data_IF_189924545874
#
_entry.id   IF_189924545874
#
_cell.length_a   1.000
_cell.length_b   1.000
_cell.length_c   1.000
_cell.angle_alpha   90.00
_cell.angle_beta   90.00
_cell.angle_gamma   90.00
#
_symmetry.space_group_name_H-M   'P 1'
#
loop_
_entity.id
_entity.type
_entity.pdbx_description
1 polymer ?
#
# COMPACT_ATOMS: atom_id res chain seq x y z
N UNK A 1 -42.77 -45.35 -17.77
CA UNK A 1 -41.37 -44.29 -18.15
C UNK A 1 -40.21 -44.28 -16.79
N UNK A 2 -39.50 -45.15 -17.43
CA UNK A 2 -38.27 -45.45 -16.52
C UNK A 2 -37.13 -43.91 -17.14
N UNK A 3 -37.03 -43.12 -16.37
CA UNK A 3 -35.83 -42.10 -16.53
C UNK A 3 -34.71 -42.43 -16.36
N UNK A 4 -34.02 -42.83 -17.37
CA UNK A 4 -32.58 -43.25 -17.43
C UNK A 4 -31.46 -42.27 -16.53
N UNK A 5 -31.39 -42.81 -15.34
CA UNK A 5 -30.29 -42.33 -14.36
C UNK A 5 -28.65 -42.49 -15.40
N UNK A 6 -28.55 -41.21 -15.62
CA UNK A 6 -27.40 -40.93 -15.73
C UNK A 6 -26.04 -41.13 -14.86
N UNK A 7 -25.85 -42.37 -14.69
CA UNK A 7 -24.50 -42.97 -13.84
C UNK A 7 -23.07 -41.78 -14.16
N UNK A 8 -23.69 -40.71 -13.61
CA UNK A 8 -22.22 -39.45 -13.87
C UNK A 8 -21.01 -40.13 -13.45
N UNK A 9 -19.84 -40.64 -14.45
CA UNK A 9 -18.65 -40.75 -13.87
C UNK A 9 -18.10 -40.13 -13.35
N UNK A 10 -17.10 -41.00 -12.06
CA UNK A 10 -16.56 -40.24 -10.82
C UNK A 10 -15.55 -38.70 -11.39
N UNK A 11 -15.32 -39.20 -12.52
CA UNK A 11 -14.12 -37.96 -13.16
C UNK A 11 -15.14 -37.02 -13.52
N UNK A 12 -16.41 -36.87 -14.08
CA UNK A 12 -17.17 -36.02 -14.41
C UNK A 12 -17.54 -34.89 -13.28
N UNK A 13 -18.08 -35.65 -11.71
CA UNK A 13 -18.61 -35.66 -11.11
C UNK A 13 -17.52 -34.28 -10.07
N UNK A 14 -16.06 -35.17 -10.21
CA UNK A 14 -14.86 -34.22 -10.01
C UNK A 14 -14.68 -33.14 -10.71
N UNK A 15 -14.59 -33.02 -12.02
CA UNK A 15 -14.75 -32.05 -12.90
C UNK A 15 -15.78 -31.02 -13.07
N UNK A 16 -16.69 -31.17 -12.46
CA UNK A 16 -18.22 -30.06 -12.11
C UNK A 16 -17.40 -29.57 -10.83
N UNK A 17 -17.19 -30.13 -9.90
CA UNK A 17 -16.64 -29.96 -8.33
C UNK A 17 -15.80 -28.73 -8.35
N UNK A 18 -14.82 -29.14 -9.70
CA UNK A 18 -13.67 -28.28 -9.44
C UNK A 18 -14.39 -26.82 -10.33
N UNK A 19 -15.15 -26.85 -11.50
CA UNK A 19 -15.53 -26.25 -12.18
C UNK A 19 -16.06 -24.95 -11.33
N UNK A 20 -17.37 -25.43 -10.41
CA UNK A 20 -18.05 -24.85 -9.42
C UNK A 20 -17.13 -23.93 -8.44
N UNK A 21 -15.91 -24.77 -7.91
CA UNK A 21 -14.93 -23.96 -7.20
C UNK A 21 -14.37 -22.77 -7.93
N UNK A 22 -13.78 -22.69 -9.10
CA UNK A 22 -12.99 -21.89 -9.81
C UNK A 22 -14.05 -20.58 -10.17
N UNK A 23 -15.47 -20.90 -10.42
CA UNK A 23 -16.21 -19.90 -10.91
C UNK A 23 -16.12 -19.30 -9.37
N UNK A 24 -16.62 -20.09 -7.83
CA UNK A 24 -16.56 -19.27 -6.77
C UNK A 24 -15.41 -18.25 -6.35
N UNK A 25 -14.62 -19.23 -6.73
CA UNK A 25 -13.13 -18.08 -6.61
C UNK A 25 -12.91 -16.82 -6.85
N UNK A 26 -13.51 -17.06 -8.75
CA UNK A 26 -13.76 -15.71 -9.18
C UNK A 26 -14.42 -14.58 -8.85
N UNK A 27 -15.44 -15.22 -8.36
CA UNK A 27 -16.51 -13.82 -7.79
C UNK A 27 -15.97 -13.64 -6.93
N UNK A 28 -15.90 -14.65 -5.74
CA UNK A 28 -15.30 -14.00 -4.29
C UNK A 28 -13.96 -13.28 -4.40
N UNK A 29 -13.10 -12.96 -5.77
CA UNK A 29 -12.01 -12.44 -5.99
C UNK A 29 -13.01 -11.14 -6.19
N UNK A 30 -13.62 -10.62 -7.43
CA UNK A 30 -14.35 -9.61 -7.51
C UNK A 30 -15.30 -9.01 -6.38
N UNK A 31 -15.57 -9.68 -5.81
CA UNK A 31 -16.18 -9.00 -4.30
C UNK A 31 -15.07 -8.44 -3.41
N UNK A 32 -14.09 -9.81 -2.89
CA UNK A 32 -13.01 -8.91 -2.28
C UNK A 32 -12.36 -7.48 -2.81
N UNK A 33 -12.59 -7.91 -4.18
CA UNK A 33 -11.77 -6.73 -4.72
C UNK A 33 -12.58 -4.87 -5.01
N UNK A 34 -13.92 -5.27 -5.24
CA UNK A 34 -14.86 -4.08 -4.58
C UNK A 34 -14.44 -3.78 -2.92
N UNK A 35 -15.03 -4.61 -2.46
CA UNK A 35 -14.99 -4.27 -0.67
C UNK A 35 -13.34 -3.22 -0.40
N UNK A 36 -12.28 -3.58 -0.80
CA UNK A 36 -10.96 -3.06 -1.18
C UNK A 36 -10.94 -1.65 -1.40
N UNK A 37 -11.85 -1.64 -2.74
CA UNK A 37 -11.61 -0.40 -3.27
C UNK A 37 -12.77 0.62 -2.42
N UNK A 38 -13.84 0.23 -2.26
CA UNK A 38 -14.39 0.57 -1.11
C UNK A 38 -13.74 1.46 0.32
N UNK A 39 -12.88 0.49 0.90
CA UNK A 39 -11.90 0.96 2.30
C UNK A 39 -11.60 2.32 1.73
N UNK A 40 -10.70 1.97 0.66
CA UNK A 40 -9.87 2.99 -0.06
C UNK A 40 -10.48 4.51 -0.27
N UNK A 41 -11.48 4.17 -0.58
CA UNK A 41 -12.51 5.71 -0.77
C UNK A 41 -12.78 6.27 0.24
N UNK A 42 -12.69 5.26 1.64
CA UNK A 42 -13.60 5.97 2.63
C UNK A 42 -12.23 6.63 3.47
N UNK A 43 -11.66 5.75 2.96
CA UNK A 43 -9.97 6.28 4.06
C UNK A 43 -9.40 7.88 3.43
N UNK A 44 -9.20 7.95 1.96
CA UNK A 44 -9.12 9.15 0.96
C UNK A 44 -10.29 10.18 1.50
N UNK A 45 -11.44 9.96 1.33
CA UNK A 45 -12.24 11.04 1.50
C UNK A 45 -11.97 11.52 3.33
N UNK A 46 -11.58 10.89 4.10
CA UNK A 46 -10.90 11.36 5.76
C UNK A 46 -10.09 11.69 5.63
N UNK A 47 -8.86 11.34 4.83
CA UNK A 47 -7.48 12.47 4.53
C UNK A 47 -8.33 13.64 3.70
N UNK A 48 -9.26 13.74 2.51
CA UNK A 48 -9.33 15.21 2.17
C UNK A 48 -10.11 16.18 3.87
N UNK A 49 -10.77 15.24 4.27
CA UNK A 49 -11.08 16.49 5.56
C UNK A 49 -10.30 16.39 6.34
N UNK A 50 -9.13 16.06 6.65
CA UNK A 50 -8.22 16.07 7.57
C UNK A 50 -7.06 17.40 7.31
N UNK A 51 -6.77 17.48 5.82
CA UNK A 51 -6.47 18.58 4.93
C UNK A 51 -6.83 19.80 5.49
N UNK A 52 -8.46 19.87 5.23
CA UNK A 52 -9.14 21.18 5.33
C UNK A 52 -9.09 21.87 6.46
N UNK A 53 -9.15 20.70 7.86
CA UNK A 53 -8.91 21.70 9.07
C UNK A 53 -7.58 22.42 9.06
N UNK A 54 -7.78 23.29 10.23
CA UNK A 54 -6.55 23.57 10.45
C UNK A 54 -5.23 23.18 11.02
N UNK A 55 -4.22 23.38 10.46
CA UNK A 55 -2.93 23.04 11.14
C UNK A 55 -2.43 22.41 12.45
N UNK A 56 -2.46 21.44 13.13
CA UNK A 56 -2.36 20.91 14.32
C UNK A 56 -0.86 21.65 14.99
N UNK A 57 -0.67 22.10 16.13
CA UNK A 57 0.07 22.60 17.19
C UNK A 57 1.11 21.44 17.09
N UNK A 58 1.98 21.22 17.83
CA UNK A 58 2.72 20.01 18.75
C UNK A 58 2.18 19.60 19.56
N UNK A 59 1.80 20.82 20.43
CA UNK A 59 1.06 19.43 21.63
C UNK A 59 0.13 18.62 21.39
N UNK A 60 -0.86 18.73 20.09
CA UNK A 60 -1.63 18.68 19.74
C UNK A 60 -1.73 16.95 19.06
N UNK A 61 -0.35 17.35 18.17
CA UNK A 61 0.04 15.66 18.03
C UNK A 61 0.38 15.47 18.61
N UNK A 62 0.95 15.67 19.73
CA UNK A 62 1.99 14.77 20.86
C UNK A 62 0.44 13.50 21.85
N UNK A 63 -0.10 14.50 21.53
CA UNK A 63 -1.61 13.91 22.03
C UNK A 63 -2.18 13.04 21.62
N UNK A 64 -2.43 13.14 20.26
CA UNK A 64 -2.88 12.42 19.23
C UNK A 64 -2.32 11.07 18.68
N UNK A 65 -1.24 10.91 18.55
CA UNK A 65 0.22 10.40 17.75
C UNK A 65 -0.24 8.78 18.36
N UNK A 66 -0.77 8.69 19.55
CA UNK A 66 -0.38 7.17 20.31
C UNK A 66 -2.12 6.72 20.39
N UNK A 67 -2.87 7.13 20.22
CA UNK A 67 -4.37 7.51 20.25
C UNK A 67 -4.76 6.87 18.65
N UNK A 68 -4.60 7.79 18.20
CA UNK A 68 -5.36 7.56 16.64
C UNK A 68 -4.19 7.75 15.91
N UNK A 69 -4.71 7.20 13.82
CA UNK A 69 -3.29 7.78 13.02
C UNK A 69 -4.30 9.29 12.49
N UNK A 70 -2.75 10.06 12.71
CA UNK A 70 -2.46 11.09 12.36
C UNK A 70 -2.31 11.48 10.68
N UNK A 71 -2.23 10.65 9.92
CA UNK A 71 -1.80 10.97 8.74
C UNK A 71 -2.75 11.45 8.08
N UNK A 72 -2.76 12.26 6.87
CA UNK A 72 -3.36 13.22 6.53
C UNK A 72 -3.73 14.68 7.22
N UNK A 73 -3.80 14.94 8.45
CA UNK A 73 -3.10 16.03 9.46
C UNK A 73 -2.20 17.00 8.81
N UNK A 74 -2.53 18.00 9.06
CA UNK A 74 -1.25 19.24 8.71
C UNK A 74 -0.62 19.81 9.94
N UNK A 75 0.30 19.46 9.96
CA UNK A 75 1.39 20.55 11.20
C UNK A 75 1.66 21.78 10.72
N UNK A 76 1.86 22.78 11.74
CA UNK A 76 2.78 23.78 11.60
C UNK A 76 3.83 23.67 12.66
N UNK A 77 5.22 23.86 12.68
CA UNK A 77 5.62 24.30 14.14
C UNK A 77 6.98 24.65 13.21
N UNK A 78 7.21 25.52 14.52
CA UNK A 78 9.14 26.20 14.42
C UNK A 78 9.98 24.72 15.27
N UNK A 79 10.69 24.48 14.36
CA UNK A 79 11.99 23.93 14.83
C UNK A 79 13.39 23.93 14.12
N UNK A 80 14.27 23.17 15.06
CA UNK A 80 15.45 23.34 14.77
C UNK A 80 16.19 21.96 14.06
N UNK A 81 16.99 21.88 13.45
CA UNK A 81 17.44 20.23 13.13
C UNK A 81 18.48 19.55 14.66
N UNK A 82 17.98 18.68 14.74
CA UNK A 82 17.96 17.76 16.39
C UNK A 82 20.12 17.02 15.96
N UNK A 83 20.11 16.72 14.44
CA UNK A 83 21.25 15.92 14.00
C UNK A 83 21.62 16.75 12.89
N UNK A 84 22.73 16.67 12.45
CA UNK A 84 23.25 16.90 10.81
C UNK A 84 22.89 16.01 10.26
N UNK A 85 22.74 14.58 11.07
CA UNK A 85 23.16 13.70 10.01
C UNK A 85 21.91 13.43 8.95
N UNK A 86 22.08 12.93 7.95
CA UNK A 86 20.68 12.53 6.88
C UNK A 86 20.46 10.75 6.83
N UNK A 87 19.53 10.14 7.01
CA UNK A 87 18.70 9.46 7.01
C UNK A 87 18.50 9.35 5.63
N UNK A 88 19.03 7.80 5.33
CA UNK A 88 18.23 7.72 4.00
C UNK A 88 18.03 6.45 3.74
N UNK A 89 16.40 5.77 3.51
CA UNK A 89 15.73 5.05 3.05
C UNK A 89 16.06 3.66 1.84
N UNK A 90 16.38 3.20 1.98
CA UNK A 90 16.51 2.62 0.37
C UNK A 90 15.50 1.62 -0.22
N UNK A 91 16.27 1.24 -1.19
CA UNK A 91 14.90 0.93 -1.87
C UNK A 91 13.55 1.70 -2.49
N UNK A 92 14.19 2.87 -2.45
CA UNK A 92 12.50 3.56 -2.81
C UNK A 92 12.55 3.79 -4.57
N UNK A 93 11.53 3.86 -4.94
CA UNK A 93 11.32 4.19 -6.82
C UNK A 93 10.36 5.46 -6.82
N UNK A 94 11.13 6.20 -7.69
CA UNK A 94 10.05 7.13 -8.19
C UNK A 94 10.34 7.54 -9.60
N UNK A 95 9.48 7.84 -10.37
CA UNK A 95 9.32 7.80 -11.95
C UNK A 95 10.32 7.19 -12.35
N UNK A 96 10.28 5.58 -11.86
CA UNK A 96 11.12 4.51 -12.35
C UNK A 96 12.69 4.57 -12.27
N UNK A 97 13.16 5.39 -11.43
CA UNK A 97 14.42 5.73 -11.10
C UNK A 97 14.28 5.04 -9.10
N UNK A 98 15.46 4.09 -9.08
CA UNK A 98 15.88 3.32 -7.47
C UNK A 98 16.74 4.72 -7.01
N UNK A 99 16.34 4.79 -6.05
CA UNK A 99 17.11 5.41 -5.54
C UNK A 99 16.89 5.94 -3.38
N UNK A 100 16.64 6.67 -3.13
CA UNK A 100 16.30 7.55 -1.47
C UNK A 100 15.56 7.76 -1.29
N UNK A 101 14.73 7.53 -0.08
CA UNK A 101 13.62 8.66 0.46
C UNK A 101 14.54 9.38 1.60
N UNK A 102 14.96 11.16 1.99
CA UNK A 102 15.72 11.11 2.81
C UNK A 102 14.93 12.38 3.78
N UNK A 103 15.91 11.95 4.88
CA UNK A 103 15.35 12.23 6.56
C UNK A 103 16.03 13.05 6.97
N UNK A 104 15.64 14.23 8.13
CA UNK A 104 16.69 14.33 9.11
C UNK A 104 15.32 14.67 10.11
N UNK A 105 16.19 14.17 11.71
CA UNK A 105 15.31 14.75 13.03
C UNK A 105 15.49 15.67 13.13
N UNK A 106 14.24 16.41 13.67
CA UNK A 106 14.57 17.87 14.02
C UNK A 106 13.59 17.90 15.56
N UNK A 107 14.16 18.82 16.11
CA UNK A 107 13.76 19.09 17.48
C UNK A 107 13.13 20.38 17.79
N UNK A 108 11.62 20.15 17.87
CA UNK A 108 10.48 21.46 18.23
C UNK A 108 10.35 21.96 19.45
N UNK A 109 10.93 21.57 20.48
CA UNK A 109 10.94 21.74 21.89
C UNK A 109 11.90 21.01 22.78
N UNK A 110 12.56 21.84 23.46
CA UNK A 110 13.67 21.24 24.59
C UNK A 110 12.89 20.05 25.43
N UNK A 111 13.95 18.44 25.19
CA UNK A 111 13.07 17.46 25.88
C UNK A 111 11.90 17.42 25.82
N UNK A 112 11.63 16.94 24.35
CA UNK A 112 10.43 16.31 24.12
C UNK A 112 11.05 15.27 22.54
N UNK A 113 10.15 14.35 22.42
CA UNK A 113 10.75 13.81 20.99
C UNK A 113 10.64 14.19 20.03
N UNK A 114 11.58 13.90 19.29
CA UNK A 114 12.21 14.51 18.08
C UNK A 114 11.15 13.99 16.70
N UNK A 115 10.70 14.88 16.11
CA UNK A 115 9.90 14.58 14.76
C UNK A 115 10.89 14.23 13.89
N UNK A 116 10.46 13.03 12.75
CA UNK A 116 11.81 13.08 11.64
C UNK A 116 10.46 13.72 10.21
N UNK A 117 11.44 14.68 10.06
CA UNK A 117 11.20 15.44 8.36
C UNK A 117 11.73 14.57 7.37
N UNK A 118 10.63 14.33 6.32
CA UNK A 118 11.21 14.19 5.11
C UNK A 118 11.56 14.91 4.20
N UNK A 119 12.73 15.01 3.63
CA UNK A 119 13.42 16.07 2.74
C UNK A 119 12.97 15.83 1.67
N UNK A 120 13.03 14.66 0.86
CA UNK A 120 11.92 14.31 -0.30
C UNK A 120 12.94 13.26 -1.03
N UNK A 121 12.91 12.95 -2.04
CA UNK A 121 13.60 11.66 -2.93
C UNK A 121 14.46 12.36 -3.83
N UNK A 122 15.92 11.47 -3.37
CA UNK A 122 16.85 11.68 -4.43
C UNK A 122 17.34 9.82 -5.19
N UNK A 123 17.31 10.29 -6.56
CA UNK A 123 17.95 9.04 -7.15
C UNK A 123 19.82 8.64 -6.64
N UNK A 124 19.68 7.26 -6.75
CA UNK A 124 20.69 6.65 -6.61
C UNK A 124 21.95 6.86 -7.25
N UNK A 125 22.72 7.06 -6.85
CA UNK A 125 24.24 7.19 -8.13
C UNK A 125 24.30 6.02 -9.10
N UNK A 126 25.76 5.78 -10.05
CA UNK A 126 25.84 4.60 -11.02
C UNK A 126 26.44 3.30 -9.68
N UNK A 127 26.86 3.82 -8.53
CA UNK A 127 27.42 2.74 -7.46
C UNK A 127 26.97 2.85 -6.07
N UNK A 128 26.26 1.58 -5.72
CA UNK A 128 25.53 1.04 -4.62
C UNK A 128 26.38 1.74 -3.20
N UNK A 129 27.26 1.79 -3.41
CA UNK A 129 28.48 2.30 -2.39
C UNK A 129 28.54 3.49 -1.92
N UNK A 130 28.31 4.63 -3.12
CA UNK A 130 28.41 5.97 -3.11
C UNK A 130 26.80 6.30 -2.52
N UNK A 131 26.86 6.90 -1.68
CA UNK A 131 25.10 7.54 -1.04
C UNK A 131 25.62 8.75 -1.72
N UNK A 132 24.58 8.93 -1.92
CA UNK A 132 23.79 11.02 -2.55
C UNK A 132 23.97 11.94 -1.37
N UNK A 133 24.97 13.42 -1.68
CA UNK A 133 25.12 13.74 -0.68
C UNK A 133 24.20 14.80 -0.89
N UNK A 134 23.71 14.92 0.54
CA UNK A 134 22.32 15.78 0.82
C UNK A 134 23.23 17.42 1.84
N UNK A 135 22.57 18.53 1.76
CA UNK A 135 22.69 19.62 2.39
C UNK A 135 21.87 19.61 3.43
N UNK A 136 22.27 19.02 4.88
CA UNK A 136 20.91 19.52 5.86
C UNK A 136 20.76 20.48 6.22
N UNK A 137 19.50 20.46 6.58
CA UNK A 137 18.58 21.92 7.54
C UNK A 137 19.28 22.13 8.53
N UNK A 138 19.45 23.52 8.09
CA UNK A 138 20.36 24.64 9.30
C UNK A 138 19.48 25.34 10.25
N UNK A 139 20.18 26.04 11.22
CA UNK A 139 18.95 27.46 11.87
C UNK A 139 17.77 26.56 12.27
N UNK A 140 17.11 27.84 12.31
CA UNK A 140 15.80 27.82 12.88
C UNK A 140 14.72 27.89 11.91
N UNK A 141 14.02 26.83 12.11
CA UNK A 141 12.83 26.62 10.57
C UNK A 141 11.23 26.99 11.10
N UNK A 142 10.77 27.72 10.17
CA UNK A 142 9.17 27.00 10.57
C UNK A 142 8.92 26.46 8.78
N UNK A 143 8.07 25.64 9.88
CA UNK A 143 7.87 24.31 8.52
C UNK A 143 6.29 24.20 8.58
N UNK A 144 5.54 24.00 7.97
CA UNK A 144 4.04 23.50 7.52
C UNK A 144 4.07 22.18 6.68
N UNK A 145 3.58 21.09 7.10
CA UNK A 145 3.72 20.29 6.07
C UNK A 145 2.62 19.29 6.71
N UNK A 146 2.46 17.94 5.91
CA UNK A 146 1.52 17.21 6.09
C UNK A 146 1.63 15.72 6.64
N UNK A 147 1.46 15.09 7.72
CA UNK A 147 1.68 14.07 9.05
C UNK A 147 1.48 12.77 8.06
N UNK A 148 2.44 11.69 7.88
CA UNK A 148 2.26 10.45 7.77
C UNK A 148 2.76 9.67 8.80
N UNK A 149 1.94 8.45 9.01
CA UNK A 149 2.46 7.37 9.74
C UNK A 149 3.07 6.39 8.43
N UNK A 150 3.23 5.70 8.40
CA UNK A 150 4.12 4.57 7.57
C UNK A 150 3.92 3.10 8.68
N UNK A 151 2.62 2.96 8.16
CA UNK A 151 2.65 1.17 8.65
C UNK A 151 3.79 0.11 8.00
N UNK A 152 4.11 -0.13 9.28
CA UNK A 152 5.36 -1.35 9.40
C UNK A 152 4.82 -2.33 8.47
N UNK A 153 5.48 -3.25 7.66
CA UNK A 153 5.49 -4.23 7.34
C UNK A 153 5.88 -5.81 7.93
N UNK A 154 4.68 -6.10 8.44
CA UNK A 154 5.03 -7.41 9.69
C UNK A 154 5.93 -8.26 8.93
N UNK A 155 6.28 -8.91 7.73
CA UNK A 155 7.56 -9.43 7.25
C UNK A 155 8.73 -8.94 7.29
N UNK A 156 9.27 -7.35 7.03
CA UNK A 156 10.10 -7.00 7.28
C UNK A 156 10.06 -5.37 7.90
N UNK A 157 10.40 -5.58 9.30
CA UNK A 157 10.60 -4.59 10.54
C UNK A 157 11.61 -4.38 10.66
N UNK A 158 12.52 -4.66 10.67
CA UNK A 158 14.16 -4.48 10.58
C UNK A 158 14.42 -2.89 10.17
N UNK A 159 15.36 -1.91 10.93
CA UNK A 159 15.57 -0.95 10.41
C UNK A 159 16.53 -1.26 9.83
N UNK A 160 17.35 -1.85 9.82
CA UNK A 160 19.07 -1.91 9.00
C UNK A 160 19.57 -1.32 9.27
N UNK A 161 19.85 -0.17 10.04
CA UNK A 161 20.79 0.75 9.64
C UNK A 161 22.34 0.84 9.06
N UNK A 162 23.10 1.34 8.42
CA UNK A 162 24.86 1.20 8.45
C UNK A 162 24.86 2.95 9.11
N UNK A 163 26.14 1.99 9.30
CA UNK A 163 27.12 3.50 9.86
C UNK A 163 27.55 3.90 9.16
N UNK A 164 27.58 5.67 9.23
CA UNK A 164 28.30 6.35 7.90
C UNK A 164 28.12 7.62 8.64
N UNK A 165 28.45 8.67 7.56
CA UNK A 165 28.19 10.29 7.28
C UNK A 165 26.59 10.72 7.38
N UNK A 166 26.10 9.90 6.33
CA UNK A 166 24.65 9.15 6.06
C UNK A 166 24.46 7.99 6.71
N UNK A 167 23.30 7.73 6.70
CA UNK A 167 23.01 6.53 7.70
C UNK A 167 21.77 5.97 6.47
N UNK A 168 21.90 4.91 5.88
CA UNK A 168 20.90 4.18 4.92
C UNK A 168 20.28 3.11 5.94
N UNK A 169 19.14 3.02 5.61
CA UNK A 169 18.47 2.29 5.95
C UNK A 169 16.87 1.75 4.94
N UNK A 170 16.71 0.47 5.59
CA UNK A 170 15.88 -0.32 5.09
C UNK A 170 14.45 0.09 5.09
N UNK A 171 14.33 -0.05 6.75
CA UNK A 171 12.25 0.35 6.86
C UNK A 171 12.29 1.10 8.03
N UNK A 172 11.42 1.81 7.94
CA UNK A 172 11.15 3.16 8.69
C UNK A 172 10.40 2.48 10.46
N UNK A 173 11.19 2.17 11.00
CA UNK A 173 11.18 1.56 12.23
C UNK A 173 11.95 2.55 13.07
N UNK A 174 10.52 3.56 14.09
CA UNK A 174 10.62 4.36 14.57
C UNK A 174 11.18 4.35 16.54
N UNK A 175 11.22 3.12 16.51
CA UNK A 175 11.65 2.27 18.00
C UNK A 175 13.06 2.14 18.33
N UNK A 176 13.73 1.52 16.91
CA UNK A 176 14.66 1.27 16.23
C UNK A 176 15.56 2.07 15.98
N UNK A 177 15.22 3.09 14.99
CA UNK A 177 15.87 4.32 14.98
C UNK A 177 16.05 5.39 16.09
N UNK A 178 14.77 5.66 17.32
CA UNK A 178 15.08 6.25 18.59
C UNK A 178 16.48 5.20 19.58
N UNK A 179 16.76 4.44 19.09
CA UNK A 179 17.63 3.57 19.99
C UNK A 179 19.11 3.91 19.27
N UNK A 180 19.16 4.03 17.91
CA UNK A 180 20.30 4.55 17.16
C UNK A 180 20.44 6.06 17.58
N UNK A 181 19.38 6.45 18.12
CA UNK A 181 19.68 8.69 17.73
C UNK A 181 20.09 8.87 19.52
N UNK A 182 20.13 7.66 20.01
CA UNK A 182 19.96 8.06 21.41
C UNK A 182 18.96 8.85 22.09
N UNK A 183 18.26 8.60 21.40
CA UNK A 183 16.84 10.22 21.97
C UNK A 183 15.33 9.12 20.94
N UNK A 184 14.23 9.96 22.01
CA UNK A 184 13.07 9.39 21.23
C UNK A 184 12.33 9.79 20.40
N UNK A 185 11.77 9.32 19.38
CA UNK A 185 11.46 9.83 17.93
C UNK A 185 9.33 9.45 17.95
N UNK A 186 9.04 10.49 17.07
CA UNK A 186 7.58 10.55 17.20
C UNK A 186 7.51 9.08 16.33
N UNK A 187 6.21 8.34 16.29
CA UNK A 187 5.74 7.62 15.27
C UNK A 187 5.40 8.23 14.28
N UNK A 188 6.06 9.05 13.40
CA UNK A 188 5.33 10.10 12.62
C UNK A 188 6.30 10.50 11.73
N UNK A 189 6.08 11.04 10.51
CA UNK A 189 7.11 11.65 9.49
C UNK A 189 6.11 12.78 9.11
N UNK A 190 6.98 13.91 9.51
CA UNK A 190 6.50 15.50 8.72
C UNK A 190 6.82 15.52 7.38
N UNK A 191 5.80 15.35 6.43
CA UNK A 191 6.18 15.66 4.66
C UNK A 191 6.09 17.04 4.95
N UNK A 192 7.30 17.89 4.22
CA UNK A 192 7.02 19.82 4.27
C UNK A 192 6.19 19.46 2.76
N UNK A 193 5.43 20.98 3.17
CA UNK A 193 4.57 21.67 1.54
C UNK A 193 5.82 22.20 0.91
N UNK A 194 6.83 22.63 1.65
CA UNK A 194 8.42 23.37 1.42
C UNK A 194 9.30 23.59 2.35
N UNK A 195 10.83 23.05 1.87
CA UNK A 195 11.88 23.42 2.47
C UNK A 195 12.58 24.67 1.73
N UNK A 196 13.72 25.50 2.93
CA UNK A 196 14.15 25.86 2.50
C UNK A 196 15.34 25.50 1.87
N UNK A 197 15.95 25.94 1.10
CA UNK A 197 17.40 25.44 0.27
C UNK A 197 17.23 24.22 -0.37
N UNK A 198 15.90 23.57 -0.44
CA UNK A 198 15.56 21.96 -0.47
C UNK A 198 14.63 21.82 -1.63
N UNK A 199 14.35 21.04 -3.10
CA UNK A 199 14.05 21.02 -3.73
C UNK A 199 13.60 19.85 -4.13
N UNK A 200 13.29 18.86 -3.53
CA UNK A 200 13.07 17.37 -3.78
C UNK A 200 12.19 16.73 -3.72
N UNK A 201 11.68 15.82 -4.60
CA UNK A 201 10.15 15.46 -4.55
C UNK A 201 10.07 14.46 -3.93
N UNK A 202 8.22 14.59 -3.56
CA UNK A 202 7.57 14.06 -2.07
C UNK A 202 7.22 12.48 -2.47
N UNK A 203 7.80 11.96 -2.99
CA UNK A 203 6.61 10.47 -3.89
C UNK A 203 5.95 9.92 -2.57
N UNK A 204 5.97 10.07 -1.88
CA UNK A 204 4.72 9.52 -0.87
C UNK A 204 3.17 9.33 -1.18
N UNK A 205 2.48 8.19 -1.22
CA UNK A 205 1.17 8.53 -1.68
C UNK A 205 0.75 7.63 -0.54
N UNK A 206 -0.06 7.95 0.44
CA UNK A 206 -1.54 7.77 1.73
C UNK A 206 -1.45 5.73 0.83
N UNK A 207 -1.70 5.49 -0.27
CA UNK A 207 -2.14 4.46 -0.63
C UNK A 207 -1.49 4.12 -2.09
N UNK A 208 -0.71 2.79 -1.95
CA UNK A 208 0.06 2.05 -3.28
C UNK A 208 -0.89 1.98 -4.58
N UNK A 209 -2.18 1.69 -3.88
CA UNK A 209 -2.82 1.05 -5.02
C UNK A 209 -4.36 1.99 -4.82
N UNK A 210 -4.47 2.80 -5.55
CA UNK A 210 -5.79 3.50 -5.80
C UNK A 210 -7.46 2.51 -5.78
N UNK A 211 -8.41 3.28 -4.89
CA UNK A 211 -9.35 3.04 -5.43
C UNK A 211 -9.78 2.11 -6.81
N UNK A 212 -9.86 3.47 -7.73
CA UNK A 212 -10.00 2.71 -9.06
C UNK A 212 -9.37 1.62 -9.55
N UNK A 213 -8.15 1.23 -9.21
CA UNK A 213 -7.77 0.44 -9.65
C UNK A 213 -7.81 -0.93 -9.05
N UNK A 214 -8.69 -1.02 -7.55
CA UNK A 214 -9.36 -2.24 -6.94
C UNK A 214 -10.88 -1.99 -7.79
N UNK A 215 -11.06 -1.38 -8.18
CA UNK A 215 -12.38 -1.76 -9.10
C UNK A 215 -12.29 -2.04 -10.95
N UNK A 216 -11.03 -1.86 -11.20
CA UNK A 216 -10.59 -2.16 -12.53
C UNK A 216 -10.52 -3.63 -11.97
N UNK A 217 -9.71 -3.93 -11.18
CA UNK A 217 -9.67 -5.69 -10.88
C UNK A 217 -10.65 -6.32 -10.96
N UNK A 218 -12.22 -6.05 -10.06
CA UNK A 218 -13.05 -6.54 -9.58
C UNK A 218 -13.54 -6.50 -11.30
N UNK A 219 -13.70 -5.62 -12.19
CA UNK A 219 -14.62 -5.97 -13.32
C UNK A 219 -13.61 -7.33 -13.59
N UNK A 220 -12.15 -7.11 -13.68
CA UNK A 220 -11.53 -8.24 -14.84
C UNK A 220 -12.06 -9.40 -14.17
N UNK A 221 -12.06 -9.97 -12.47
CA UNK A 221 -12.67 -10.98 -11.66
C UNK A 221 -14.40 -11.52 -12.59
N UNK A 222 -14.73 -10.38 -12.37
CA UNK A 222 -16.45 -10.63 -12.73
C UNK A 222 -15.92 -10.95 -14.32
N UNK A 223 -15.68 -10.46 -14.90
CA UNK A 223 -15.33 -10.56 -16.67
C UNK A 223 -15.32 -12.11 -16.95
N UNK A 224 -13.97 -12.97 -16.11
CA UNK A 224 -13.49 -13.78 -16.44
C UNK A 224 -14.39 -14.84 -15.57
N UNK A 225 -15.71 -14.45 -14.81
CA UNK A 225 -16.63 -15.44 -14.10
C UNK A 225 -17.66 -15.08 -15.02
N UNK A 226 -18.02 -14.19 -15.51
CA UNK A 226 -19.37 -14.18 -17.17
C UNK A 226 -18.54 -15.13 -18.16
N UNK A 227 -17.64 -15.22 -18.60
CA UNK A 227 -17.29 -15.50 -19.81
C UNK A 227 -16.89 -17.49 -19.20
N UNK A 228 -16.23 -17.63 -18.29
CA UNK A 228 -16.39 -18.84 -17.55
C UNK A 228 -17.76 -19.23 -17.46
N UNK A 229 -18.35 -18.62 -17.07
CA UNK A 229 -19.76 -19.53 -17.16
C UNK A 229 -20.80 -19.23 -18.19
N UNK A 230 -20.68 -18.43 -19.12
CA UNK A 230 -20.97 -19.08 -20.58
C UNK A 230 -20.58 -20.23 -21.30
N UNK A 231 -19.13 -20.51 -21.00
CA UNK A 231 -18.47 -21.89 -21.56
C UNK A 231 -19.41 -22.62 -21.09
N UNK A 232 -19.36 -22.94 -19.95
CA UNK A 232 -19.63 -23.92 -19.11
C UNK A 232 -20.98 -24.25 -19.31
N UNK A 233 -22.35 -23.02 -18.99
CA UNK A 233 -23.66 -23.23 -19.92
C UNK A 233 -23.54 -23.89 -21.51
N UNK A 234 -23.04 -22.88 -22.46
CA UNK A 234 -22.80 -23.81 -23.46
C UNK A 234 -22.42 -25.37 -23.64
N UNK A 235 -21.15 -25.51 -22.76
CA UNK A 235 -20.88 -27.04 -23.02
C UNK A 235 -21.90 -27.88 -22.13
N UNK A 236 -22.75 -27.61 -21.06
CA UNK A 236 -23.71 -28.20 -21.01
C UNK A 236 -24.43 -28.23 -21.62
N UNK A 237 -25.00 -27.20 -22.31
CA UNK A 237 -26.15 -27.17 -23.75
C UNK A 237 -25.43 -28.59 -24.90
N UNK A 238 -24.31 -28.21 -25.09
CA UNK A 238 -24.13 -29.34 -26.37
C UNK A 238 -23.96 -30.48 -25.63
N UNK A 239 -23.64 -30.69 -24.59
CA UNK A 239 -23.40 -32.32 -23.83
C UNK A 239 -24.95 -32.96 -23.48
N UNK A 240 -25.87 -31.85 -23.38
CA UNK A 240 -27.54 -32.76 -23.31
C UNK A 240 -28.04 -32.61 -24.89
N UNK A 241 -27.91 -31.87 -25.80
CA UNK A 241 -28.33 -32.25 -26.97
C UNK A 241 -27.33 -33.29 -27.70
N UNK A 242 -26.20 -33.88 -27.06
CA UNK A 242 -25.40 -34.90 -27.40
C UNK A 242 -26.63 -36.11 -27.22
N UNK A 243 -26.74 -36.33 -26.00
CA UNK A 243 -27.55 -37.16 -25.11
C UNK A 243 -28.66 -37.83 -26.02
N UNK A 244 -29.26 -36.73 -26.20
CA UNK A 244 -30.94 -36.53 -26.51
C UNK A 244 -30.57 -36.96 -28.22
N UNK A 245 -29.55 -36.72 -29.04
CA UNK A 245 -29.33 -37.67 -30.12
C UNK A 245 -29.03 -38.63 -30.02
N UNK A 246 -28.42 -39.12 -29.16
CA UNK A 246 -27.84 -41.06 -29.32
C UNK A 246 -28.88 -42.04 -28.76
N UNK A 247 -29.94 -40.86 -27.41
CA UNK A 247 -30.83 -41.73 -27.52
C UNK A 247 -32.37 -41.87 -28.52
N UNK A 248 -32.12 -40.68 -29.57
CA UNK A 248 -33.16 -41.13 -30.61
C UNK A 248 -32.84 -41.80 -31.65
N UNK A 249 -31.59 -42.27 -31.53
CA UNK A 249 -30.81 -42.90 -32.63
C UNK A 249 -31.22 -44.75 -32.03
N UNK A 250 -30.51 -44.54 -30.80
CA UNK A 250 -31.08 -46.37 -30.35
C UNK A 250 -32.55 -46.69 -29.98
N UNK A 251 -33.14 -45.65 -30.23
CA UNK A 251 -34.86 -46.14 -30.00
C UNK A 251 -35.15 -46.34 -31.57
N UNK A 252 -34.63 -46.09 -32.95
CA UNK A 252 -34.91 -46.15 -34.13
C UNK A 252 -34.57 -47.53 -34.71
N UNK A 253 -33.23 -48.04 -33.79
CA UNK A 253 -32.56 -49.39 -34.21
C UNK A 253 -33.30 -50.76 -33.38
N UNK A 254 -34.54 -50.61 -32.27
CA UNK A 254 -35.33 -51.51 -32.29
C UNK A 254 -36.45 -51.31 -32.76
#
# INVERSE_FOLDING_TARGET
>A
MQYPYVLLNKLTVFLLILTVAVFGILVKLGLWQLARGEEKTVLQAQMEARQSLLPLSFEQLQLKVNKESVTGYRLQIQATPASSQIWLQDNQIYQGQVGYLAFQPLQVEAGTPWLLVELGFVAAGSHRDELPHITPLSGALNIEGRLYQKQINPLSQALMAETGTSIRFQNLNMPEMAKVLGHPVLPVVLQPEQLPSLTLPHPWQPFPLSAQKHWGYALQWFSMAAVFAGLMLWQGIKYVKRQSAETIANSRSE
#
